data_IF_895998033751
#
_entry.id   IF_895998033751
#
_cell.length_a   1.000
_cell.length_b   1.000
_cell.length_c   1.000
_cell.angle_alpha   90.00
_cell.angle_beta   90.00
_cell.angle_gamma   90.00
#
_symmetry.space_group_name_H-M   'P 1'
#
loop_
_entity.id
_entity.type
_entity.pdbx_description
1 polymer ?
#
# COMPACT_ATOMS: atom_id res chain seq x y z
N UNK A 1 -7.41 -11.52 4.42
CA UNK A 1 -7.51 -10.78 6.17
C UNK A 1 -8.89 -11.49 6.51
N UNK A 2 -8.60 -12.07 8.05
CA UNK A 2 -9.87 -12.29 8.63
C UNK A 2 -10.71 -11.18 9.18
N UNK A 3 -11.77 -10.78 9.03
CA UNK A 3 -12.47 -9.47 9.58
C UNK A 3 -12.54 -10.31 11.26
N UNK A 4 -11.71 -9.12 11.97
CA UNK A 4 -12.40 -9.22 13.27
C UNK A 4 -10.93 -9.85 14.64
N UNK A 5 -10.22 -10.92 13.91
CA UNK A 5 -9.38 -11.36 14.72
C UNK A 5 -7.96 -11.23 14.28
N UNK A 6 -7.07 -10.18 14.88
CA UNK A 6 -5.84 -9.66 14.53
C UNK A 6 -4.84 -10.85 15.65
N UNK A 7 -5.57 -11.48 16.35
CA UNK A 7 -4.83 -12.51 17.04
C UNK A 7 -4.65 -13.92 16.49
N UNK A 8 -5.80 -14.40 15.25
CA UNK A 8 -5.68 -15.57 14.60
C UNK A 8 -4.55 -15.69 14.24
N UNK A 9 -3.69 -16.76 14.59
CA UNK A 9 -2.26 -17.25 13.81
C UNK A 9 -2.58 -18.15 12.92
N UNK A 10 -3.80 -17.95 12.19
CA UNK A 10 -4.01 -18.42 10.38
C UNK A 10 -4.43 -17.55 9.69
N UNK A 11 -4.39 -15.91 10.19
CA UNK A 11 -4.64 -15.09 9.65
C UNK A 11 -3.85 -14.69 8.67
N UNK A 12 -3.67 -14.05 7.21
CA UNK A 12 -3.00 -13.29 6.93
C UNK A 12 -2.43 -12.05 6.97
N UNK A 13 -0.69 -12.13 6.50
CA UNK A 13 -0.55 -10.33 7.02
C UNK A 13 -0.64 -9.70 5.79
N UNK A 14 -0.49 -8.05 6.06
CA UNK A 14 -0.19 -7.20 4.92
C UNK A 14 0.61 -6.42 5.54
N UNK A 15 1.68 -5.86 4.37
CA UNK A 15 2.79 -5.16 4.81
C UNK A 15 2.40 -3.83 4.05
N UNK A 16 2.13 -2.47 4.90
CA UNK A 16 2.34 -2.07 3.93
C UNK A 16 4.17 -0.98 3.28
N UNK A 17 4.46 -1.39 2.50
CA UNK A 17 6.16 -0.77 2.26
C UNK A 17 5.67 0.42 2.16
N UNK A 18 5.62 0.81 1.12
CA UNK A 18 4.91 2.71 1.06
C UNK A 18 4.90 3.57 2.09
N UNK A 19 5.48 3.47 3.24
CA UNK A 19 4.58 3.59 4.34
C UNK A 19 3.70 5.46 4.54
N UNK A 20 4.27 6.00 3.85
CA UNK A 20 3.68 7.35 3.36
C UNK A 20 1.87 7.65 3.27
N UNK A 21 1.82 6.32 2.95
CA UNK A 21 0.15 6.30 2.55
C UNK A 21 -0.80 5.38 3.71
N UNK A 22 -0.07 5.73 4.47
CA UNK A 22 -0.25 4.90 5.94
C UNK A 22 -2.08 5.93 5.99
N UNK A 23 -2.16 6.89 6.13
CA UNK A 23 -3.78 7.75 6.36
C UNK A 23 -4.94 6.71 5.54
N UNK A 24 -4.46 6.06 4.55
CA UNK A 24 -5.75 5.30 3.93
C UNK A 24 -5.87 3.83 4.40
N UNK A 25 -4.73 3.44 5.19
CA UNK A 25 -4.44 2.22 5.86
C UNK A 25 -5.07 2.24 7.35
N UNK A 26 -5.14 3.56 8.22
CA UNK A 26 -5.79 3.74 9.19
C UNK A 26 -7.50 3.92 8.65
N UNK A 27 -7.91 4.61 7.76
CA UNK A 27 -9.24 4.91 7.38
C UNK A 27 -9.83 3.69 7.43
N UNK A 28 -9.12 2.64 6.45
CA UNK A 28 -9.75 1.45 6.05
C UNK A 28 -9.74 0.33 8.10
N UNK A 29 -8.96 0.53 8.50
CA UNK A 29 -8.74 0.05 10.21
C UNK A 29 -9.82 0.18 10.87
N UNK A 30 -10.37 1.65 10.68
CA UNK A 30 -11.29 2.52 11.02
C UNK A 30 -12.87 1.78 11.05
N UNK A 31 -12.68 1.81 9.24
CA UNK A 31 -14.03 1.05 9.06
C UNK A 31 -14.43 -0.38 9.35
N UNK A 32 -13.22 -0.88 9.75
CA UNK A 32 -13.14 -2.57 10.11
C UNK A 32 -13.30 -2.80 11.46
N UNK A 33 -13.48 -1.31 12.35
CA UNK A 33 -13.43 -1.37 13.99
C UNK A 33 -12.14 -1.55 14.35
N UNK A 34 -11.10 -2.06 13.66
CA UNK A 34 -9.60 -2.84 14.76
C UNK A 34 -9.67 -1.29 15.10
N UNK A 35 -9.29 -0.17 15.31
CA UNK A 35 -9.16 1.56 15.19
C UNK A 35 -10.31 2.17 15.73
N UNK A 36 -10.56 2.76 17.19
CA UNK A 36 -11.79 3.50 17.20
C UNK A 36 -11.63 4.89 15.94
N UNK A 37 -13.25 4.85 15.10
CA UNK A 37 -12.72 6.24 14.45
C UNK A 37 -12.12 7.71 15.13
N UNK A 38 -12.39 7.77 16.50
CA UNK A 38 -12.39 9.42 16.49
C UNK A 38 -10.70 9.23 16.85
N UNK A 39 -10.25 8.04 17.25
CA UNK A 39 -8.45 8.20 17.29
C UNK A 39 -7.92 9.02 15.90
N UNK A 40 -8.52 9.02 14.95
CA UNK A 40 -7.68 9.52 13.51
C UNK A 40 -8.05 10.95 13.82
N UNK A 41 -8.32 11.45 15.00
CA UNK A 41 -8.71 13.06 15.19
C UNK A 41 -7.06 13.28 15.95
N UNK A 42 -6.23 12.20 16.70
CA UNK A 42 -5.12 12.22 17.50
C UNK A 42 -3.93 11.92 16.08
N UNK A 43 -4.17 12.29 15.11
CA UNK A 43 -3.18 12.08 14.09
C UNK A 43 -2.68 13.12 14.71
N UNK A 44 -0.62 12.63 14.57
CA UNK A 44 0.55 13.31 14.92
C UNK A 44 0.12 13.88 16.28
N UNK A 45 -0.61 13.76 16.99
CA UNK A 45 -0.38 13.39 18.57
C UNK A 45 0.89 12.46 19.35
N UNK A 46 1.55 13.28 19.79
CA UNK A 46 2.53 12.34 20.95
C UNK A 46 1.87 11.33 22.00
N UNK A 47 0.45 11.42 22.00
CA UNK A 47 -0.17 10.98 22.88
C UNK A 47 -0.70 9.15 21.91
N UNK A 48 -0.94 9.29 21.43
CA UNK A 48 -1.18 8.41 20.53
C UNK A 48 -0.08 7.99 19.01
N UNK A 49 -0.36 6.63 18.69
CA UNK A 49 0.46 6.13 17.43
C UNK A 49 -0.08 6.20 16.39
N UNK A 50 -1.02 7.02 16.08
CA UNK A 50 -1.36 7.34 14.95
C UNK A 50 -0.36 8.32 14.02
N UNK A 51 0.45 8.09 13.19
CA UNK A 51 1.90 9.19 13.03
C UNK A 51 1.48 9.04 11.10
N UNK A 52 2.44 9.55 10.47
CA UNK A 52 3.28 9.62 9.33
C UNK A 52 3.19 8.23 8.46
N UNK A 53 3.55 7.02 9.28
CA UNK A 53 4.01 5.98 8.67
C UNK A 53 3.31 4.89 9.90
N UNK A 54 3.50 3.38 9.53
CA UNK A 54 2.78 2.55 10.62
C UNK A 54 3.24 2.37 11.49
N UNK A 55 2.71 2.44 12.62
CA UNK A 55 3.07 1.82 14.09
C UNK A 55 2.62 0.68 14.32
N UNK A 56 3.73 -0.04 14.05
CA UNK A 56 2.96 -2.07 15.50
C UNK A 56 2.41 -1.66 16.50
N UNK A 57 2.02 -0.37 17.33
CA UNK A 57 1.69 -0.30 18.38
C UNK A 57 -0.25 0.39 18.05
N UNK A 58 -0.06 0.09 16.40
CA UNK A 58 -1.44 0.31 15.95
C UNK A 58 -2.24 -1.35 15.60
N UNK A 59 -3.37 -1.48 15.81
CA UNK A 59 -3.56 -3.11 15.52
C UNK A 59 -3.71 -3.49 14.44
N UNK A 60 -2.78 -4.11 13.96
CA UNK A 60 -3.66 -4.54 12.18
C UNK A 60 -2.12 -4.12 11.98
N UNK A 61 -1.31 -3.45 12.41
CA UNK A 61 0.07 -3.08 11.75
C UNK A 61 0.80 -4.01 11.79
N UNK A 62 1.48 -4.87 11.02
CA UNK A 62 2.70 -5.65 11.13
C UNK A 62 4.18 -5.30 11.28
N UNK A 63 4.55 -4.16 10.89
CA UNK A 63 5.42 -3.62 11.03
C UNK A 63 5.87 -2.41 10.79
N UNK A 64 7.05 -1.55 11.55
CA UNK A 64 7.10 -0.10 11.29
C UNK A 64 7.55 -0.08 9.81
N UNK A 65 7.24 0.72 8.93
CA UNK A 65 7.32 1.26 8.20
C UNK A 65 7.78 2.53 7.60
N UNK A 66 8.16 2.96 6.36
CA UNK A 66 8.22 4.24 5.91
C UNK A 66 9.92 4.47 5.14
N UNK A 67 11.06 3.38 5.60
CA UNK A 67 11.97 3.19 4.61
C UNK A 67 12.05 2.66 3.66
N UNK A 68 11.76 2.71 2.45
CA UNK A 68 11.17 2.49 0.84
C UNK A 68 12.13 1.11 0.33
N UNK A 69 11.74 0.28 0.00
CA UNK A 69 12.57 -0.88 -0.27
C UNK A 69 13.21 -1.78 0.62
N UNK A 70 12.75 -1.49 2.16
CA UNK A 70 13.01 -2.50 3.38
C UNK A 70 11.90 -3.80 3.52
N UNK A 71 10.53 -3.30 3.27
CA UNK A 71 9.46 -4.33 3.48
C UNK A 71 9.64 -5.43 2.81
N UNK A 72 10.16 -5.18 1.60
CA UNK A 72 9.83 -6.56 0.85
C UNK A 72 10.96 -7.81 1.57
N UNK A 73 11.86 -7.26 1.75
CA UNK A 73 13.00 -8.57 2.66
C UNK A 73 12.51 -8.68 3.61
N UNK A 74 11.19 -8.10 4.07
CA UNK A 74 10.68 -8.42 5.84
C UNK A 74 10.26 -9.03 5.40
N UNK A 75 8.92 -9.34 4.70
CA UNK A 75 7.89 -9.81 4.29
C UNK A 75 8.17 -11.17 4.00
N UNK A 76 9.74 -11.30 3.00
CA UNK A 76 9.90 -12.29 2.67
C UNK A 76 10.35 -13.69 4.12
N UNK A 77 10.78 -12.77 4.70
CA UNK A 77 11.32 -13.47 6.29
C UNK A 77 10.16 -14.65 7.04
N UNK A 78 8.55 -13.40 7.11
CA UNK A 78 7.51 -13.90 7.47
C UNK A 78 7.23 -15.07 6.86
N UNK A 79 6.87 -14.79 5.16
CA UNK A 79 6.63 -15.51 4.11
C UNK A 79 7.37 -16.99 4.08
N UNK A 80 8.66 -17.20 4.29
CA UNK A 80 9.62 -17.95 5.14
C UNK A 80 9.36 -18.52 6.32
N UNK A 81 9.55 -18.18 7.56
CA UNK A 81 8.86 -19.05 8.99
C UNK A 81 7.31 -19.45 8.33
N UNK A 82 6.12 -18.68 7.78
CA UNK A 82 5.17 -19.48 7.45
C UNK A 82 4.89 -20.75 6.77
N UNK A 83 5.98 -21.24 6.03
CA UNK A 83 6.33 -22.57 5.07
C UNK A 83 7.13 -22.86 5.86
N UNK A 84 8.04 -22.79 6.79
CA UNK A 84 9.07 -24.14 7.73
C UNK A 84 8.04 -23.97 8.76
N UNK A 85 6.97 -23.20 9.40
CA UNK A 85 5.75 -24.18 10.08
C UNK A 85 5.04 -25.04 9.95
N UNK A 86 5.04 -24.98 8.64
CA UNK A 86 3.66 -25.64 7.66
C UNK A 86 2.41 -25.02 7.38
N UNK A 87 2.41 -23.85 7.79
CA UNK A 87 1.00 -22.64 7.95
C UNK A 87 1.04 -22.36 6.48
N UNK A 88 -0.79 -22.11 6.73
CA UNK A 88 -1.34 -21.72 4.95
C UNK A 88 -1.52 -19.95 5.15
N UNK A 89 -1.19 -19.39 6.01
CA UNK A 89 -1.18 -17.65 5.69
C UNK A 89 -0.24 -17.53 4.54
N UNK A 90 -1.27 -16.47 4.09
CA UNK A 90 -0.39 -15.69 2.58
C UNK A 90 0.17 -14.59 2.96
N UNK A 91 1.25 -13.53 2.43
CA UNK A 91 2.01 -12.28 2.48
C UNK A 91 1.80 -11.58 1.75
N UNK A 92 0.94 -10.64 1.94
CA UNK A 92 0.65 -9.24 0.80
C UNK A 92 1.96 -8.30 1.36
N UNK A 93 2.57 -7.53 0.24
CA UNK A 93 3.30 -6.76 0.53
C UNK A 93 2.71 -5.59 -0.48
N UNK A 94 2.19 -4.35 -0.10
CA UNK A 94 2.00 -3.40 -1.17
C UNK A 94 3.35 -2.13 -0.94
N UNK A 95 3.37 -2.18 -2.12
CA UNK A 95 4.31 -1.04 -2.69
C UNK A 95 4.36 0.48 -3.35
N UNK A 96 4.89 1.00 -3.69
CA UNK A 96 5.08 2.09 -4.91
C UNK A 96 5.86 1.79 -5.87
N UNK A 97 5.16 1.79 -7.29
CA UNK A 97 6.24 2.29 -8.79
C UNK A 97 7.69 2.97 -8.47
N UNK A 98 7.88 3.91 -7.67
CA UNK A 98 8.83 5.09 -7.05
C UNK A 98 9.61 3.82 -6.54
N UNK A 99 9.17 3.04 -5.33
CA UNK A 99 9.72 2.53 -4.53
C UNK A 99 10.94 1.12 -5.07
N UNK A 100 10.09 0.79 -6.27
CA UNK A 100 10.98 0.08 -7.10
C UNK A 100 12.62 0.24 -7.88
N UNK A 101 12.81 2.00 -7.35
CA UNK A 101 14.09 2.35 -8.03
C UNK A 101 15.08 2.07 -6.92
N UNK A 102 14.48 1.74 -5.67
CA UNK A 102 15.54 1.09 -4.51
C UNK A 102 15.82 -0.37 -5.21
N UNK A 103 17.51 -0.54 -4.95
CA UNK A 103 17.81 -1.94 -5.35
C UNK A 103 17.46 -3.05 -4.59
N UNK A 104 17.11 -2.71 -3.10
CA UNK A 104 16.64 -3.89 -2.03
C UNK A 104 15.77 -4.30 -2.67
N UNK A 105 14.63 -3.46 -3.41
CA UNK A 105 13.38 -4.56 -4.04
C UNK A 105 14.06 -5.23 -4.82
N UNK A 106 14.29 -5.10 -5.95
CA UNK A 106 15.05 -6.54 -6.80
C UNK A 106 15.85 -7.20 -5.87
N UNK A 107 16.98 -7.29 -5.38
CA UNK A 107 17.45 -8.40 -4.23
C UNK A 107 16.35 -9.23 -3.81
N UNK A 108 15.25 -8.53 -3.18
CA UNK A 108 14.01 -9.35 -2.02
C UNK A 108 13.75 -10.22 -3.44
N UNK A 109 12.89 -9.74 -4.59
CA UNK A 109 12.87 -10.34 -5.58
C UNK A 109 13.43 -11.80 -6.09
N UNK A 110 14.87 -11.45 -6.20
CA UNK A 110 15.55 -12.45 -6.41
C UNK A 110 15.73 -14.00 -5.74
N UNK A 111 15.09 -13.38 -4.48
CA UNK A 111 15.49 -14.23 -3.23
C UNK A 111 14.12 -15.35 -3.05
N UNK A 112 12.87 -13.81 -3.06
CA UNK A 112 11.43 -14.66 -3.47
C UNK A 112 11.24 -15.76 -4.11
N UNK A 113 12.00 -15.69 -5.65
CA UNK A 113 11.89 -16.47 -6.51
C UNK A 113 12.73 -17.75 -6.40
N UNK A 114 13.80 -17.43 -5.68
CA UNK A 114 14.76 -18.75 -5.44
C UNK A 114 14.16 -19.89 -4.49
N UNK A 115 13.51 -19.19 -3.25
CA UNK A 115 12.56 -19.69 -2.16
C UNK A 115 11.63 -19.98 -2.69
N UNK A 116 10.70 -19.83 -3.95
CA UNK A 116 9.91 -20.32 -4.29
C UNK A 116 8.67 -20.33 -3.47
N UNK A 117 8.28 -18.90 -3.05
CA UNK A 117 7.41 -18.48 -1.86
C UNK A 117 6.34 -18.12 -2.38
N UNK A 118 5.77 -19.18 -2.74
CA UNK A 118 3.95 -19.12 -3.10
C UNK A 118 3.32 -18.56 -2.54
N UNK A 119 3.01 -18.73 -1.30
CA UNK A 119 2.49 -17.56 0.16
C UNK A 119 2.69 -15.99 -0.61
N UNK A 120 3.44 -15.20 -0.92
CA UNK A 120 3.97 -14.33 -0.70
C UNK A 120 3.91 -13.69 -2.29
N UNK A 121 2.57 -12.26 -2.75
CA UNK A 121 2.47 -11.47 -3.16
C UNK A 121 2.72 -9.92 -3.08
N UNK A 122 3.62 -9.64 -3.72
CA UNK A 122 3.89 -8.21 -3.74
C UNK A 122 2.65 -7.55 -4.96
N UNK A 123 2.04 -6.36 -4.40
CA UNK A 123 1.23 -5.75 -4.75
C UNK A 123 1.85 -4.09 -5.08
N UNK A 124 2.10 -3.76 -6.43
CA UNK A 124 2.50 -2.41 -6.90
C UNK A 124 1.69 -1.62 -7.15
N UNK A 125 1.49 -0.63 -6.18
CA UNK A 125 0.95 0.60 -6.83
C UNK A 125 1.58 1.19 -8.15
N UNK A 126 0.88 1.21 -9.28
CA UNK A 126 1.22 1.72 -10.41
C UNK A 126 1.06 3.11 -10.94
N UNK A 127 1.26 4.37 -10.09
CA UNK A 127 0.34 5.14 -9.88
C UNK A 127 1.11 6.08 -10.99
N UNK A 128 2.37 5.75 -11.76
CA UNK A 128 3.31 6.98 -12.56
C UNK A 128 4.38 8.22 -11.74
N UNK A 129 3.96 7.88 -10.55
CA UNK A 129 4.51 9.25 -9.57
C UNK A 129 5.74 8.35 -8.54
N UNK A 130 6.73 9.27 -8.84
CA UNK A 130 8.17 9.18 -7.53
C UNK A 130 7.88 10.69 -7.05
N UNK A 131 7.34 11.18 -5.68
CA UNK A 131 6.98 12.49 -4.66
C UNK A 131 6.17 13.37 -5.98
N UNK A 132 7.21 14.27 -6.37
CA UNK A 132 6.24 15.12 -7.60
C UNK A 132 6.67 14.86 -8.90
N UNK A 133 7.75 14.10 -9.12
CA UNK A 133 7.75 14.08 -10.58
C UNK A 133 7.56 12.59 -10.79
N UNK A 134 7.10 12.55 -12.23
CA UNK A 134 6.84 11.45 -13.41
C UNK A 134 7.85 10.47 -13.06
N UNK A 135 7.82 8.77 -12.51
CA UNK A 135 8.78 7.85 -12.40
C UNK A 135 9.43 7.94 -13.74
N UNK A 136 8.57 7.69 -14.89
CA UNK A 136 9.25 7.34 -16.01
C UNK A 136 10.51 8.59 -16.44
N UNK A 137 10.32 9.75 -16.36
CA UNK A 137 11.05 10.66 -16.32
C UNK A 137 12.40 10.98 -15.51
N UNK A 138 12.09 10.57 -14.38
CA UNK A 138 13.15 10.07 -13.58
C UNK A 138 14.13 9.10 -13.63
N UNK A 139 13.72 7.90 -13.22
CA UNK A 139 14.40 6.61 -13.78
C UNK A 139 13.11 5.94 -14.65
N UNK A 140 13.51 5.48 -15.37
CA UNK A 140 12.02 4.30 -16.47
C UNK A 140 12.13 2.98 -16.02
N UNK A 141 10.70 2.47 -15.35
CA UNK A 141 10.66 1.26 -14.45
C UNK A 141 9.97 0.45 -15.72
N UNK A 142 9.67 1.11 -16.97
CA UNK A 142 8.86 -0.04 -17.94
C UNK A 142 9.89 -0.48 -18.59
N UNK A 143 9.42 -1.58 -19.32
CA UNK A 143 8.72 -2.37 -19.03
C UNK A 143 8.23 -3.09 -17.69
N UNK A 144 7.63 -3.30 -16.65
CA UNK A 144 7.74 -3.77 -15.42
C UNK A 144 7.70 -5.54 -15.63
N UNK A 145 6.18 -5.41 -16.49
CA UNK A 145 5.96 -6.98 -16.70
C UNK A 145 6.64 -7.79 -17.06
N UNK A 146 8.09 -7.34 -17.83
CA UNK A 146 9.08 -8.13 -18.46
C UNK A 146 9.95 -8.15 -17.11
N UNK A 147 10.32 -7.28 -16.00
CA UNK A 147 11.51 -7.07 -15.82
C UNK A 147 10.99 -7.96 -14.65
N UNK A 148 9.45 -8.19 -14.30
CA UNK A 148 9.49 -8.94 -13.00
C UNK A 148 9.33 -10.87 -13.32
N UNK A 149 8.75 -10.76 -14.90
CA UNK A 149 8.91 -12.10 -15.46
C UNK A 149 10.05 -12.85 -15.61
N UNK A 150 11.20 -11.54 -15.68
CA UNK A 150 12.60 -12.14 -16.30
C UNK A 150 13.22 -12.04 -14.61
N UNK A 151 12.84 -12.49 -13.44
CA UNK A 151 13.00 -12.54 -12.27
C UNK A 151 12.31 -13.91 -11.85
N UNK A 152 11.80 -14.07 -12.78
CA UNK A 152 10.80 -15.68 -12.75
C UNK A 152 9.56 -15.73 -11.70
N UNK A 153 9.34 -14.53 -11.91
CA UNK A 153 7.68 -14.28 -11.07
C UNK A 153 6.01 -14.05 -11.73
N UNK A 154 5.52 -14.65 -11.21
CA UNK A 154 4.26 -14.50 -12.27
C UNK A 154 3.89 -12.91 -11.93
N UNK A 155 3.12 -13.21 -12.68
CA UNK A 155 3.04 -11.38 -12.88
C UNK A 155 1.90 -11.18 -13.82
N UNK A 156 0.83 -10.63 -12.96
CA UNK A 156 -0.17 -9.98 -13.68
C UNK A 156 -0.31 -8.09 -13.89
N UNK A 157 -1.18 -7.48 -14.35
CA UNK A 157 -1.20 -5.93 -14.77
C UNK A 157 -2.53 -5.77 -14.98
N UNK A 158 -3.23 -4.92 -13.99
CA UNK A 158 -4.58 -4.53 -14.02
C UNK A 158 -4.65 -3.02 -13.78
N UNK A 159 -6.10 -3.02 -14.25
CA UNK A 159 -7.27 -1.65 -13.20
C UNK A 159 -6.77 -1.51 -11.82
N UNK A 160 -6.26 -1.06 -10.92
CA UNK A 160 -6.00 -0.75 -9.74
C UNK A 160 -7.37 -0.49 -9.22
N UNK A 161 -7.77 0.29 -10.24
CA UNK A 161 -9.52 0.99 -9.37
C UNK A 161 -10.62 0.10 -9.96
N UNK A 162 -10.42 -0.74 -10.54
CA UNK A 162 -11.48 -2.20 -11.18
C UNK A 162 -11.55 -3.26 -9.79
N UNK A 163 -12.50 -3.44 -9.43
CA UNK A 163 -12.96 -3.78 -7.92
C UNK A 163 -12.93 -5.78 -8.70
N UNK A 164 -13.74 -5.63 -10.16
CA UNK A 164 -13.62 -7.02 -10.33
C UNK A 164 -12.45 -7.51 -10.66
N UNK A 165 -11.57 -6.69 -11.50
CA UNK A 165 -10.05 -7.03 -11.71
C UNK A 165 -9.03 -7.37 -10.51
N UNK A 166 -9.68 -6.63 -9.67
CA UNK A 166 -8.51 -7.11 -8.35
C UNK A 166 -8.89 -8.41 -8.15
N UNK A 167 -10.41 -8.60 -7.73
CA UNK A 167 -11.25 -10.05 -7.32
C UNK A 167 -10.43 -11.05 -8.15
N UNK A 168 -10.42 -10.90 -9.50
CA UNK A 168 -9.89 -12.01 -10.48
C UNK A 168 -8.44 -11.98 -10.38
N UNK A 169 -7.96 -11.00 -9.96
CA UNK A 169 -6.30 -11.12 -9.83
C UNK A 169 -5.85 -11.51 -8.60
N UNK A 170 -6.67 -11.82 -7.36
CA UNK A 170 -6.46 -12.25 -6.13
C UNK A 170 -7.03 -13.53 -6.03
N UNK A 171 -7.76 -14.21 -7.47
CA UNK A 171 -8.47 -15.41 -7.25
C UNK A 171 -7.10 -16.43 -8.27
N UNK A 172 -6.60 -15.56 -8.78
CA UNK A 172 -5.21 -16.14 -9.41
C UNK A 172 -4.31 -16.45 -9.11
N UNK A 173 -4.08 -16.10 -7.87
CA UNK A 173 -2.65 -16.06 -7.37
C UNK A 173 -2.90 -17.52 -6.52
N UNK A 174 -3.88 -17.88 -6.52
CA UNK A 174 -4.45 -19.40 -5.46
C UNK A 174 -3.72 -20.53 -6.39
N UNK A 175 -2.99 -21.28 -5.47
CA UNK A 175 -1.90 -22.90 -6.21
C UNK A 175 -1.04 -22.26 -7.10
N UNK A 176 -0.85 -20.91 -7.44
CA UNK A 176 0.29 -20.60 -8.41
C UNK A 176 1.56 -21.26 -7.67
N UNK A 177 2.68 -21.57 -7.98
CA UNK A 177 4.15 -21.61 -7.84
C UNK A 177 4.93 -20.75 -7.61
N UNK A 178 5.71 -20.37 -6.55
CA UNK A 178 6.32 -19.13 -6.45
C UNK A 178 6.32 -17.73 -5.96
N UNK A 179 6.85 -16.59 -6.08
CA UNK A 179 5.88 -16.05 -5.48
C UNK A 179 5.37 -15.29 -6.81
N UNK A 180 4.36 -14.17 -6.30
CA UNK A 180 3.27 -13.44 -7.43
C UNK A 180 3.64 -11.68 -7.25
N UNK A 181 3.39 -11.58 -8.25
CA UNK A 181 3.32 -9.66 -8.63
C UNK A 181 1.74 -9.16 -9.66
N UNK A 182 1.19 -8.67 -8.56
CA UNK A 182 -0.14 -7.94 -8.91
C UNK A 182 0.53 -6.59 -9.31
N UNK A 183 0.71 -5.66 -10.19
CA UNK A 183 0.97 -4.63 -10.55
C UNK A 183 -0.28 -3.97 -11.12
N UNK A 184 -1.11 -2.82 -10.26
CA UNK A 184 -2.15 -2.11 -10.06
C UNK A 184 -2.25 -0.85 -10.83
N UNK A 185 -2.66 -0.68 -11.52
CA UNK A 185 -2.50 0.55 -13.02
C UNK A 185 -3.08 1.47 -11.78
N UNK A 186 -2.93 2.57 -11.76
CA UNK A 186 -3.76 3.97 -10.16
C UNK A 186 -3.31 5.01 -11.06
N UNK A 187 -4.55 5.76 -10.57
CA UNK A 187 -4.74 7.41 -10.99
C UNK A 187 -4.10 8.21 -9.37
N UNK A 188 -2.89 8.82 -9.04
CA UNK A 188 -3.08 9.48 -7.85
C UNK A 188 -4.03 10.70 -7.83
N UNK A 189 -4.60 10.47 -6.51
CA UNK A 189 -5.48 11.44 -6.43
C UNK A 189 -7.19 10.89 -6.97
N UNK A 190 -7.16 9.62 -7.04
CA UNK A 190 -8.52 9.26 -8.05
C UNK A 190 -9.80 9.73 -6.61
N UNK A 191 -10.46 10.03 -7.10
CA UNK A 191 -11.85 10.77 -6.51
C UNK A 191 -11.95 12.50 -6.31
N UNK A 192 -10.97 12.71 -6.85
CA UNK A 192 -10.71 14.58 -6.54
C UNK A 192 -9.85 14.82 -7.94
N UNK A 193 -11.10 15.00 -8.88
CA UNK A 193 -10.70 15.38 -9.98
C UNK A 193 -9.61 16.90 -10.48
N UNK A 194 -9.92 18.01 -9.59
CA UNK A 194 -8.69 19.10 -9.30
C UNK A 194 -7.27 18.33 -9.31
N UNK A 195 -7.18 17.09 -8.09
CA UNK A 195 -5.57 17.23 -8.21
C UNK A 195 -5.37 15.67 -8.73
N UNK A 196 -6.18 14.92 -9.80
CA UNK A 196 -5.99 13.93 -10.11
C UNK A 196 -4.92 13.95 -10.92
N UNK A 197 -3.88 12.86 -10.61
CA UNK A 197 -2.64 12.48 -11.63
C UNK A 197 -1.63 14.25 -12.15
N UNK A 198 -1.96 14.59 -10.82
CA UNK A 198 -0.66 15.59 -10.65
C UNK A 198 0.08 15.95 -9.57
N UNK A 199 1.50 15.83 -10.45
CA UNK A 199 2.80 15.44 -9.73
C UNK A 199 2.68 17.09 -8.98
N UNK A 200 2.56 17.26 -8.77
CA UNK A 200 2.37 19.41 -8.23
C UNK A 200 1.66 19.13 -6.89
N UNK A 201 0.83 18.30 -6.49
CA UNK A 201 0.34 17.63 -5.50
C UNK A 201 0.79 16.99 -4.22
N UNK A 202 2.14 16.39 -4.48
CA UNK A 202 2.75 16.02 -3.42
C UNK A 202 2.86 16.63 -2.17
N UNK A 203 3.81 17.27 -1.82
CA UNK A 203 3.63 18.67 -0.69
C UNK A 203 2.53 19.49 -0.99
N UNK A 204 1.55 19.25 -0.40
CA UNK A 204 0.23 20.16 -0.71
C UNK A 204 0.48 20.74 0.92
N UNK A 205 -0.04 22.52 1.01
CA UNK A 205 -0.40 23.34 1.91
C UNK A 205 -1.77 24.07 1.48
N UNK A 206 -3.02 23.10 1.82
CA UNK A 206 -4.73 23.60 1.34
C UNK A 206 -4.81 24.59 2.63
N UNK A 207 -5.26 25.84 1.59
CA UNK A 207 -5.87 26.67 2.48
C UNK A 207 -7.60 26.24 3.13
N UNK A 208 -8.21 26.60 4.43
CA UNK A 208 -8.94 26.07 4.64
C UNK A 208 -10.07 26.01 3.29
N UNK A 209 -10.23 27.48 2.62
CA UNK A 209 -11.10 27.56 1.36
C UNK A 209 -10.98 26.43 0.32
N UNK A 210 -9.66 25.90 0.38
CA UNK A 210 -9.38 24.90 -1.03
C UNK A 210 -10.17 23.74 -0.18
N UNK A 211 -9.42 23.41 0.87
CA UNK A 211 -9.73 21.99 1.59
C UNK A 211 -11.49 22.58 1.90
N UNK A 212 -12.46 23.15 2.02
CA UNK A 212 -13.82 23.03 1.63
C UNK A 212 -14.02 22.87 0.37
N UNK A 213 -13.37 23.03 -0.45
CA UNK A 213 -13.82 23.02 -2.28
C UNK A 213 -13.39 21.47 -2.30
N UNK A 214 -12.18 20.93 -1.87
CA UNK A 214 -12.14 19.59 -1.92
C UNK A 214 -12.78 18.52 -1.36
N UNK A 215 -13.67 19.05 0.06
CA UNK A 215 -14.13 18.36 0.70
C UNK A 215 -16.10 18.26 -0.14
N UNK A 216 -16.26 19.14 -0.73
CA UNK A 216 -17.71 19.66 -1.45
C UNK A 216 -16.83 18.65 -2.97
N UNK A 217 -15.55 18.40 -3.65
CA UNK A 217 -15.84 17.72 -4.82
C UNK A 217 -15.81 16.37 -4.31
N UNK A 218 -15.34 15.73 -3.29
CA UNK A 218 -15.11 14.46 -2.27
C UNK A 218 -16.45 13.73 -2.80
N UNK A 219 -17.45 14.63 -2.35
CA UNK A 219 -18.84 14.04 -1.87
C UNK A 219 -19.85 14.39 -2.83
N UNK A 220 -19.38 14.86 -3.64
CA UNK A 220 -20.06 14.52 -5.00
C UNK A 220 -20.79 16.12 -4.80
N UNK A 221 -20.68 17.16 -4.21
CA UNK A 221 -21.02 18.28 -3.75
C UNK A 221 -22.25 18.40 -2.48
N UNK A 222 -22.32 17.53 -1.76
CA UNK A 222 -22.33 17.21 -0.51
C UNK A 222 -21.98 18.10 0.40
N UNK A 223 -22.12 19.00 1.13
CA UNK A 223 -20.64 19.55 2.49
C UNK A 223 -20.30 18.54 3.15
N UNK A 224 -19.53 18.47 4.13
CA UNK A 224 -18.56 17.16 4.49
C UNK A 224 -17.72 18.21 5.41
N UNK A 225 -17.82 18.02 6.72
CA UNK A 225 -16.75 18.68 7.45
C UNK A 225 -15.93 17.85 7.91
N UNK A 226 -14.15 18.15 8.07
CA UNK A 226 -13.26 18.08 8.77
C UNK A 226 -13.70 16.88 10.12
N UNK A 227 -13.32 15.80 10.22
CA UNK A 227 -13.12 15.06 11.64
C UNK A 227 -11.80 15.94 12.29
N UNK A 228 -10.67 16.13 12.12
CA UNK A 228 -9.41 17.07 12.34
C UNK A 228 -9.18 18.11 11.78
N UNK A 229 -8.58 19.16 12.47
CA UNK A 229 -8.37 20.22 11.86
C UNK A 229 -6.38 20.07 11.34
N UNK A 230 -6.30 18.81 11.68
CA UNK A 230 -4.51 18.76 11.49
C UNK A 230 -3.85 17.99 10.44
N UNK A 231 -4.81 18.22 9.25
CA UNK A 231 -4.30 18.25 7.81
C UNK A 231 -3.13 19.70 7.56
N UNK A 232 -2.72 19.94 8.42
CA UNK A 232 -1.38 20.86 7.90
C UNK A 232 -0.41 20.01 7.67
N UNK A 233 -0.45 19.90 6.68
CA UNK A 233 1.06 19.03 6.25
C UNK A 233 2.40 20.14 5.91
N UNK A 234 3.24 20.67 6.61
CA UNK A 234 4.31 21.69 6.84
C UNK A 234 5.33 21.18 5.97
#
# INVERSE_FOLDING_TARGET
LHKGNLKDENRDYLFLSKGHDVPALYGIFAELGWIEADRLKNHLSTEDHIYWHPNRNIPGVEFHSGSLGQLPSVSIGVAMDIIIRGGENRVYCVMGDGELNEGSCWEAFLVANAYKLDNLTFIIDRNNFQANMATEDLIPLESLVEKFESFGMMTQRIDGHDFMALEKAFSNIKGQTGAQVIICDTVRGKGLPSIEARADRWFCNFSQPEIQELLVELNEGFGANLVAETLVVR
#
